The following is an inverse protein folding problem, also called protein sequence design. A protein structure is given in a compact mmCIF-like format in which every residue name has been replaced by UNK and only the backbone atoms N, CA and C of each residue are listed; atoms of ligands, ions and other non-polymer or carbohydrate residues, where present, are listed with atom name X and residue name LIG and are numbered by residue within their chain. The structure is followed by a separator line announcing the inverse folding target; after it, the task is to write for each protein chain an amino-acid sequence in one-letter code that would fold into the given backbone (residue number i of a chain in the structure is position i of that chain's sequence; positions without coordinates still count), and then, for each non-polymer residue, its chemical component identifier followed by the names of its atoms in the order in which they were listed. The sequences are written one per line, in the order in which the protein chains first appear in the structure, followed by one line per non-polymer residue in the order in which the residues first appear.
data_IF_399626172039
#
_entry.id   IF_399626172039
#
_cell.length_a   1.000
_cell.length_b   1.000
_cell.length_c   1.000
_cell.angle_alpha   90.00
_cell.angle_beta   90.00
_cell.angle_gamma   90.00
#
_symmetry.space_group_name_H-M   'P 1'
#
loop_
_entity.id
_entity.type
_entity.pdbx_description
1 polymer ?
#
# COMPACT_ATOMS: atom_id res chain seq x y z
N UNK A 1 9.56 6.61 8.14
CA UNK A 1 9.44 6.61 6.60
C UNK A 1 9.74 7.60 5.66
N UNK A 2 10.12 6.48 4.48
CA UNK A 2 10.71 7.81 3.70
C UNK A 2 9.73 7.83 2.29
N UNK A 3 9.97 8.73 1.32
CA UNK A 3 9.13 9.46 0.63
C UNK A 3 8.57 8.16 -0.39
N UNK A 4 8.93 7.33 -0.59
CA UNK A 4 8.60 6.34 -1.32
C UNK A 4 7.63 5.29 -0.58
N UNK A 5 7.82 5.13 0.43
CA UNK A 5 6.99 4.14 1.45
C UNK A 5 5.52 4.91 2.01
N UNK A 6 5.88 6.56 2.01
CA UNK A 6 4.78 7.44 1.93
C UNK A 6 3.66 7.19 0.69
N UNK A 7 3.91 7.41 -0.36
CA UNK A 7 3.69 7.88 -1.78
C UNK A 7 2.84 5.79 -1.69
N UNK A 8 3.29 4.86 -1.34
CA UNK A 8 2.90 3.46 -1.76
C UNK A 8 1.87 3.74 -0.68
N UNK A 9 2.05 3.74 0.59
CA UNK A 9 0.99 4.12 1.50
C UNK A 9 -0.11 5.30 1.66
N UNK A 10 -0.09 5.98 0.89
CA UNK A 10 -1.05 6.87 0.21
C UNK A 10 -2.04 6.15 -1.46
N UNK A 11 -1.08 5.97 -1.98
CA UNK A 11 -1.78 5.25 -2.65
C UNK A 11 -2.69 4.01 -2.71
N UNK A 12 -2.03 3.47 -1.81
CA UNK A 12 -2.91 2.37 -0.79
C UNK A 12 -4.10 2.04 -0.21
N UNK A 13 -4.10 3.12 0.68
CA UNK A 13 -5.50 3.89 1.06
C UNK A 13 -6.17 4.86 0.37
N UNK A 14 -6.14 5.42 -0.97
CA UNK A 14 -7.10 6.16 -1.72
C UNK A 14 -7.29 5.13 -2.45
N UNK A 15 -6.88 4.05 -2.91
CA UNK A 15 -7.56 3.09 -3.96
C UNK A 15 -9.00 2.38 -3.15
N UNK A 16 -8.19 2.13 -1.54
CA UNK A 16 -9.31 1.00 -0.52
C UNK A 16 -10.55 2.16 -0.43
N UNK A 17 -10.14 3.15 -0.26
CA UNK A 17 -11.04 4.21 0.26
C UNK A 17 -12.31 4.47 -0.90
N UNK A 18 -11.60 4.55 -2.20
CA UNK A 18 -12.42 4.94 -3.74
C UNK A 18 -13.35 3.66 -4.01
N UNK A 19 -12.46 2.43 -3.00
CA UNK A 19 -13.78 1.22 -3.95
C UNK A 19 -14.23 0.65 -2.22
N UNK A 20 -14.39 1.86 -1.28
CA UNK A 20 -15.52 1.40 -0.27
C UNK A 20 -15.09 0.29 0.64
N UNK A 21 -14.03 0.15 1.03
CA UNK A 21 -13.18 -0.64 1.76
C UNK A 21 -13.12 -0.46 3.17
N UNK A 22 -13.93 -1.51 3.97
CA UNK A 22 -13.44 -1.34 5.26
C UNK A 22 -12.28 -1.18 5.79
N UNK A 23 -11.67 -0.11 6.66
CA UNK A 23 -10.83 0.05 7.37
C UNK A 23 -10.19 -1.13 8.10
N UNK A 24 -11.38 -1.78 8.83
CA UNK A 24 -11.26 -2.73 9.97
C UNK A 24 -10.85 -4.30 9.18
N UNK A 25 -11.32 -4.44 8.10
CA UNK A 25 -10.06 -5.41 7.31
C UNK A 25 -9.19 -5.18 7.00
N UNK A 26 -8.83 -4.48 6.54
CA UNK A 26 -7.27 -3.92 6.77
C UNK A 26 -6.39 -3.79 7.63
N UNK A 27 -7.15 -3.52 8.93
CA UNK A 27 -6.64 -3.84 10.44
C UNK A 27 -6.42 -5.05 10.80
N UNK A 28 -7.14 -6.21 10.74
CA UNK A 28 -7.34 -7.63 10.65
C UNK A 28 -6.03 -8.07 9.62
N UNK A 29 -5.61 -7.68 8.60
CA UNK A 29 -4.18 -8.12 8.05
C UNK A 29 -3.15 -7.70 8.24
N UNK A 30 -3.18 -6.22 9.08
CA UNK A 30 -1.96 -5.67 9.66
C UNK A 30 -1.72 -6.58 10.98
N UNK A 31 -3.05 -6.62 11.54
CA UNK A 31 -2.63 -7.29 13.03
C UNK A 31 -2.33 -9.16 12.38
N UNK A 32 -2.42 -9.42 11.71
CA UNK A 32 -1.77 -10.60 11.21
C UNK A 32 -0.51 -11.00 10.76
N UNK A 33 -0.02 -10.05 9.87
CA UNK A 33 1.32 -9.53 9.50
C UNK A 33 2.40 -9.28 10.90
N UNK A 34 2.11 -8.35 11.72
CA UNK A 34 2.43 -8.26 13.23
C UNK A 34 3.13 -9.55 13.74
N UNK A 35 2.36 -10.60 13.42
CA UNK A 35 3.09 -12.05 14.25
C UNK A 35 3.85 -12.38 13.66
N UNK A 36 4.60 -12.54 12.36
CA UNK A 36 5.18 -13.06 10.81
C UNK A 36 6.64 -11.94 11.02
N UNK A 37 6.80 -10.99 11.59
CA UNK A 37 7.90 -9.38 11.92
C UNK A 37 9.05 -10.33 11.67
N UNK A 38 10.04 -10.03 10.90
CA UNK A 38 11.30 -10.80 10.72
C UNK A 38 11.34 -11.99 10.40
N UNK A 39 10.33 -12.76 9.92
CA UNK A 39 10.59 -13.54 9.40
C UNK A 39 10.58 -13.25 7.69
N UNK A 40 11.63 -14.59 6.93
CA UNK A 40 12.06 -13.85 5.46
C UNK A 40 10.81 -14.29 4.58
N UNK A 41 9.65 -15.04 5.00
CA UNK A 41 8.93 -15.45 4.00
C UNK A 41 7.43 -15.00 4.50
N UNK A 42 7.00 -13.78 4.93
CA UNK A 42 6.26 -13.17 5.83
C UNK A 42 5.26 -12.20 4.66
N UNK A 43 6.04 -11.68 3.18
CA UNK A 43 5.58 -11.35 2.48
C UNK A 43 4.23 -12.54 1.62
N UNK A 44 5.01 -14.01 1.48
CA UNK A 44 4.28 -14.63 0.51
C UNK A 44 3.37 -15.32 1.90
N UNK A 45 3.50 -15.61 3.22
CA UNK A 45 2.71 -15.19 4.07
C UNK A 45 1.44 -14.64 3.88
N UNK A 46 1.50 -13.68 3.81
CA UNK A 46 0.39 -12.44 3.46
C UNK A 46 -0.31 -12.16 2.28
N UNK A 47 0.17 -12.88 1.10
CA UNK A 47 -0.66 -13.11 -0.08
C UNK A 47 -1.29 -14.71 0.27
N UNK A 48 -0.59 -15.36 0.70
CA UNK A 48 -1.09 -16.65 0.79
C UNK A 48 -2.57 -16.55 1.65
N UNK A 49 -2.87 -15.48 2.72
CA UNK A 49 -3.66 -15.08 3.62
C UNK A 49 -5.15 -14.44 2.58
N UNK A 50 -4.50 -13.29 1.95
CA UNK A 50 -5.46 -13.10 1.29
C UNK A 50 -5.84 -13.59 0.63
N UNK A 51 -5.69 -13.93 -0.39
CA UNK A 51 -6.05 -15.14 -1.06
C UNK A 51 -6.53 -16.43 -1.15
N UNK A 52 -6.40 -17.05 0.30
CA UNK A 52 -7.65 -17.58 0.89
C UNK A 52 -8.73 -17.28 1.38
N UNK A 53 -8.50 -15.93 1.91
CA UNK A 53 -9.47 -14.88 2.57
C UNK A 53 -10.75 -14.55 1.40
N UNK A 54 -10.04 -14.02 0.34
CA UNK A 54 -10.69 -13.58 -0.87
C UNK A 54 -11.53 -15.31 -1.69
N UNK A 55 -11.07 -15.86 -1.61
CA UNK A 55 -11.21 -17.15 -2.04
C UNK A 55 -12.16 -18.35 -1.74
N UNK A 56 -12.42 -17.62 -0.15
CA UNK A 56 -12.76 -18.45 0.58
C UNK A 56 -14.49 -18.92 0.55
N UNK A 57 -15.21 -19.99 0.12
CA UNK A 57 -16.70 -19.85 -0.28
C UNK A 57 -17.36 -20.39 1.30
N UNK A 58 -16.74 -19.95 2.36
CA UNK A 58 -17.50 -20.66 3.52
C UNK A 58 -18.62 -20.01 3.84
N UNK A 59 -19.64 -20.51 3.93
CA UNK A 59 -21.43 -20.37 4.40
C UNK A 59 -21.28 -19.72 5.75
N UNK A 60 -20.13 -19.82 6.22
CA UNK A 60 -20.33 -19.34 7.68
C UNK A 60 -19.61 -17.65 7.61
N UNK A 61 -19.04 -16.78 6.23
CA UNK A 61 -18.79 -15.67 5.81
C UNK A 61 -20.16 -15.29 6.02
N UNK A 62 -20.65 -13.96 6.58
CA UNK A 62 -22.21 -13.30 6.49
C UNK A 62 -22.40 -12.70 5.32
N UNK A 63 -21.56 -12.13 4.68
CA UNK A 63 -21.85 -11.30 3.55
C UNK A 63 -20.61 -11.56 2.51
N UNK A 64 -21.26 -11.59 0.73
CA UNK A 64 -20.20 -11.14 0.63
C UNK A 64 -19.55 -10.22 0.10
N UNK A 65 -19.60 -9.22 1.12
CA UNK A 65 -18.96 -7.99 1.36
C UNK A 65 -17.61 -8.27 1.58
N UNK A 66 -17.50 -9.05 2.80
CA UNK A 66 -15.88 -8.74 3.22
C UNK A 66 -15.13 -9.51 2.27
N UNK A 67 -15.13 -10.82 1.47
CA UNK A 67 -14.93 -11.18 0.34
C UNK A 67 -14.42 -10.53 -0.46
N UNK A 68 -15.40 -9.53 -0.68
CA UNK A 68 -15.03 -8.08 -1.83
C UNK A 68 -14.02 -7.17 -1.27
N UNK A 69 -14.16 -7.09 0.04
CA UNK A 69 -12.78 -6.08 0.55
C UNK A 69 -11.48 -7.17 0.99
N UNK A 70 -11.25 -8.17 0.86
CA UNK A 70 -10.18 -8.96 0.84
C UNK A 70 -9.38 -9.00 -0.60
N UNK A 71 -10.30 -8.77 -1.79
CA UNK A 71 -9.98 -8.85 -3.42
C UNK A 71 -9.71 -7.39 -2.97
N UNK A 72 -10.08 -6.43 -2.57
CA UNK A 72 -9.58 -4.81 -3.07
C UNK A 72 -8.72 -4.76 -2.42
N UNK A 73 -8.05 -5.31 -1.17
CA UNK A 73 -6.65 -5.71 -0.25
C UNK A 73 -5.93 -5.82 -1.53
N UNK A 74 -5.66 -7.32 -1.70
CA UNK A 74 -4.80 -8.33 -2.86
C UNK A 74 -4.32 -7.39 -3.85
N UNK A 75 -5.72 -6.56 -5.02
CA UNK A 75 -5.57 -5.80 -5.78
C UNK A 75 -4.59 -4.65 -5.20
N UNK A 76 -4.52 -3.69 -4.04
CA UNK A 76 -4.12 -2.52 -3.95
C UNK A 76 -2.70 -3.10 -3.59
N UNK A 77 -2.41 -4.23 -2.63
CA UNK A 77 -1.03 -5.22 -2.45
C UNK A 77 -0.47 -5.65 -3.55
N UNK A 78 -1.34 -6.07 -4.60
CA UNK A 78 -0.26 -6.51 -5.49
C UNK A 78 0.29 -5.28 -6.76
N UNK A 79 -0.86 -4.16 -7.19
CA UNK A 79 -0.66 -2.75 -7.37
C UNK A 79 0.89 -2.06 -6.83
N UNK A 80 0.62 -1.81 -5.86
CA UNK A 80 1.23 -1.12 -4.99
C UNK A 80 2.83 -1.60 -4.71
N UNK A 81 2.69 -2.61 -3.65
CA UNK A 81 4.08 -3.41 -3.25
C UNK A 81 4.76 -4.32 -4.08
N UNK A 82 4.69 -4.56 -5.20
CA UNK A 82 5.75 -5.32 -6.26
C UNK A 82 6.75 -4.72 -6.08
N UNK A 83 6.90 -4.01 -5.91
CA UNK A 83 8.89 -4.11 -5.48
C UNK A 83 9.70 -3.80 -3.68
N UNK A 84 8.45 -4.04 -2.87
CA UNK A 84 8.43 -4.11 -1.72
C UNK A 84 8.64 -5.56 -1.49
N UNK A 85 9.92 -6.14 -1.02
CA UNK A 85 9.88 -7.48 0.10
C UNK A 85 10.57 -7.34 1.21
N UNK A 86 10.91 -6.17 1.64
CA UNK A 86 11.30 -6.24 2.96
C UNK A 86 9.84 -6.31 3.84
N UNK A 87 10.14 -7.15 5.04
CA UNK A 87 8.53 -7.66 6.30
C UNK A 87 8.52 -6.01 6.60
N UNK A 88 9.23 -5.64 7.39
CA UNK A 88 9.15 -4.36 7.91
C UNK A 88 9.37 -2.96 7.49
N UNK A 89 9.24 -2.88 6.04
CA UNK A 89 8.85 -2.17 5.21
C UNK A 89 7.22 -2.39 4.84
N UNK A 90 7.35 -3.16 4.29
CA UNK A 90 5.57 -3.71 3.76
C UNK A 90 4.99 -3.30 5.62
N UNK A 91 5.19 -3.92 6.22
CA UNK A 91 3.86 -3.44 7.72
C UNK A 91 4.19 -2.67 8.18
N UNK A 92 5.31 -1.14 7.83
CA UNK A 92 5.05 -0.26 8.04
C UNK A 92 4.21 0.66 7.22
N UNK A 93 3.96 0.67 5.59
CA UNK A 93 3.45 1.17 4.98
C UNK A 93 1.94 0.63 5.22
N UNK A 94 1.81 -0.58 5.01
CA UNK A 94 -0.25 -1.22 5.45
C UNK A 94 -0.51 -0.62 6.58
N UNK A 95 0.50 0.07 7.63
CA UNK A 95 -0.15 0.70 9.23
C UNK A 95 -0.12 1.70 9.03
N UNK A 96 0.80 2.62 7.87
CA UNK A 96 0.13 3.88 7.37
C UNK A 96 -1.22 3.80 7.05
N UNK A 97 -1.09 3.16 5.79
CA UNK A 97 -2.39 2.99 4.88
C UNK A 97 -3.89 2.70 6.03
N UNK A 98 -3.32 2.27 6.71
CA UNK A 98 -4.64 1.79 7.64
C UNK A 98 -5.03 3.37 8.36
N UNK A 99 -4.04 3.76 8.67
CA UNK A 99 -4.23 5.64 9.37
C UNK A 99 -4.78 6.52 7.92
N UNK A 100 -4.42 6.36 7.46
CA UNK A 100 -5.01 7.06 6.07
C UNK A 100 -6.39 7.15 5.75
N UNK A 101 -6.17 5.72 5.76
CA UNK A 101 -7.83 5.37 5.12
C UNK A 101 -8.98 5.74 6.54
N UNK A 102 -8.58 5.69 7.81
CA UNK A 102 -9.56 6.02 8.54
C UNK A 102 -9.46 7.79 8.38
N UNK A 103 -8.47 8.47 8.26
CA UNK A 103 -8.46 10.05 7.68
C UNK A 103 -9.17 10.44 7.07
N UNK A 104 -8.71 9.86 5.52
CA UNK A 104 -9.55 9.87 4.02
C UNK A 104 -10.60 9.86 4.68
N UNK A 105 -11.48 8.90 5.21
CA UNK A 105 -12.96 8.82 5.71
C UNK A 105 -14.03 9.42 6.35
N UNK A 106 -12.90 10.73 6.98
CA UNK A 106 -13.40 11.87 7.33
C UNK A 106 -13.36 13.49 6.74
N UNK A 107 -12.01 13.14 6.30
CA UNK A 107 -11.69 14.27 5.75
C UNK A 107 -11.28 14.03 3.83
N UNK A 108 -12.28 13.61 2.92
CA UNK A 108 -11.43 12.73 1.59
C UNK A 108 -11.27 13.99 0.79
N UNK A 109 -11.77 15.54 0.91
CA UNK A 109 -10.89 16.00 -0.21
C UNK A 109 -9.25 16.42 0.32
N UNK A 110 -8.76 15.56 1.34
CA UNK A 110 -7.31 15.80 1.65
C UNK A 110 -7.23 14.80 0.70
N UNK A 111 -7.44 13.50 0.75
CA UNK A 111 -7.10 12.44 -0.01
C UNK A 111 -6.85 12.74 -1.39
N UNK A 112 -8.12 13.59 -1.96
CA UNK A 112 -7.79 13.75 -3.43
C UNK A 112 -6.79 15.26 -3.38
N UNK A 113 -6.46 16.18 -2.63
CA UNK A 113 -5.19 16.65 -2.91
C UNK A 113 -3.72 16.24 -2.69
N UNK A 114 -3.72 14.91 -2.06
CA UNK A 114 -2.27 14.44 -0.99
C UNK A 114 -2.50 13.64 -3.16
N UNK A 115 -3.08 13.24 -3.77
CA UNK A 115 -3.32 12.44 -4.87
C UNK A 115 -2.56 13.33 -6.02
N UNK A 116 -2.98 14.01 -6.11
CA UNK A 116 -2.63 15.70 -6.85
C UNK A 116 -1.64 16.13 -6.61
N UNK A 117 -0.77 15.74 -5.62
CA UNK A 117 0.65 16.75 -4.75
C UNK A 117 1.50 15.63 -6.14
N UNK A 118 2.16 16.67 -6.63
CA UNK A 118 3.45 16.44 -7.68
C UNK A 118 4.03 15.58 -7.04
N UNK A 119 4.38 14.00 -7.09
CA UNK A 119 5.39 13.45 -6.26
C UNK A 119 6.90 13.93 -7.00
N UNK A 120 8.04 14.37 -6.09
CA UNK A 120 8.80 15.45 -6.19
C UNK A 120 9.54 14.37 -7.33
N UNK A 121 10.24 14.21 -8.58
CA UNK A 121 10.60 13.67 -9.40
C UNK A 121 11.86 13.42 -8.53
N UNK A 122 12.50 11.74 -7.76
CA UNK A 122 13.22 11.34 -8.03
C UNK A 122 14.87 11.61 -8.47
N UNK A 123 15.75 12.16 -7.55
CA UNK A 123 16.77 13.44 -8.40
C UNK A 123 17.21 12.28 -9.16
N UNK A 124 16.88 12.65 -10.87
CA UNK A 124 18.21 11.79 -11.76
C UNK A 124 19.09 12.28 -11.72
N UNK A 125 20.69 11.78 -11.20
CA UNK A 125 21.62 12.58 -10.69
C UNK A 125 22.13 13.30 -12.23
N UNK A 126 22.17 14.43 -12.18
CA UNK A 126 22.40 15.87 -13.84
C UNK A 126 23.88 15.08 -13.99
N UNK A 127 23.43 14.81 -15.36
CA UNK A 127 24.35 13.62 -16.70
C UNK A 127 25.90 15.54 -16.33
N UNK A 128 26.92 14.88 -15.69
CA UNK A 128 28.16 15.94 -15.46
C UNK A 128 28.47 16.74 -16.51
N UNK A 129 27.91 18.07 -16.43
CA UNK A 129 27.93 18.73 -17.32
C UNK A 129 29.29 19.20 -18.24
N UNK A 130 28.82 18.51 -19.85
CA UNK A 130 30.45 18.55 -20.81
C UNK A 130 31.15 20.29 -20.58
N UNK A 131 32.04 20.22 -20.25
CA UNK A 131 32.73 21.57 -20.39
C UNK A 131 33.36 21.26 -21.78
N UNK A 132 32.32 22.72 -22.42
CA UNK A 132 32.86 22.84 -24.09
C UNK A 132 34.16 23.48 -24.16
N UNK A 133 35.02 22.42 -24.96
CA UNK A 133 36.64 23.51 -25.24
C UNK A 133 36.19 24.85 -25.60
N UNK A 134 37.01 25.41 -25.05
CA UNK A 134 37.61 26.68 -25.56
C UNK A 134 38.03 27.42 -27.47
N UNK A 135 37.68 27.88 -28.17
CA UNK A 135 38.17 27.91 -29.32
C UNK A 135 39.34 28.23 -29.02
N UNK A 136 40.61 28.32 -30.17
CA UNK A 136 42.06 29.13 -29.89
C UNK A 136 42.28 30.25 -30.14
#
# INVERSE_FOLDING_TARGET
MDKKQWSIAHDIAFDLVDWGTDPNELGKVVAFMRRYKGESDAKNRLMSLIQRLANTRNALIRSRQTQRFYRNIQEACETHLYDVSDTGEILTILGWSLRLMRYYRVEPERAVEEQRRPQAPQQIPEPPSTQTPQPP
#
